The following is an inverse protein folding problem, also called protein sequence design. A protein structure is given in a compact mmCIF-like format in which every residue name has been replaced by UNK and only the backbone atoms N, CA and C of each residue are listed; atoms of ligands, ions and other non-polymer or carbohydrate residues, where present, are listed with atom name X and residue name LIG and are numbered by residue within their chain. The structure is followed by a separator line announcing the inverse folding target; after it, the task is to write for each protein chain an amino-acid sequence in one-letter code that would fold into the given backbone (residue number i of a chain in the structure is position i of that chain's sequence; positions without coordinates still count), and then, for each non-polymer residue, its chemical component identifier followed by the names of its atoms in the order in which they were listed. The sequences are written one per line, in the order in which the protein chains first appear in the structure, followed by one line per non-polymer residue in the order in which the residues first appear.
data_IF_802651563551
#
_entry.id   IF_802651563551
#
_cell.length_a   1.000
_cell.length_b   1.000
_cell.length_c   1.000
_cell.angle_alpha   90.00
_cell.angle_beta   90.00
_cell.angle_gamma   90.00
#
_symmetry.space_group_name_H-M   'P 1'
#
loop_
_entity.id
_entity.type
_entity.pdbx_description
1 polymer ?
#
# COMPACT_ATOMS: atom_id res chain seq x y z
N UNK A 1 -43.41 -48.08 -4.40
CA UNK A 1 -41.96 -47.81 -5.28
C UNK A 1 -41.85 -46.60 -6.04
N UNK A 2 -42.02 -45.26 -5.92
CA UNK A 2 -41.91 -44.17 -6.50
C UNK A 2 -40.75 -43.85 -7.00
N UNK A 3 -40.56 -43.76 -8.25
CA UNK A 3 -39.18 -43.09 -8.97
C UNK A 3 -39.20 -41.82 -8.52
N UNK A 4 -38.31 -41.09 -8.06
CA UNK A 4 -38.38 -39.21 -8.11
C UNK A 4 -37.23 -39.38 -9.28
N UNK A 5 -38.24 -38.65 -10.41
CA UNK A 5 -37.46 -37.96 -11.44
C UNK A 5 -36.86 -36.31 -10.69
N UNK A 6 -35.41 -36.24 -11.16
CA UNK A 6 -34.32 -34.77 -10.73
C UNK A 6 -35.03 -34.28 -11.91
N UNK A 7 -35.45 -33.32 -12.03
CA UNK A 7 -35.77 -32.32 -12.94
C UNK A 7 -34.40 -31.25 -12.93
N UNK A 8 -33.37 -30.90 -13.92
CA UNK A 8 -32.46 -30.23 -14.15
C UNK A 8 -32.75 -29.23 -14.69
N UNK A 9 -33.06 -27.63 -13.87
CA UNK A 9 -33.66 -26.44 -15.03
C UNK A 9 -32.17 -26.13 -15.10
N UNK A 10 -31.75 -26.33 -16.61
CA UNK A 10 -30.91 -25.63 -17.61
C UNK A 10 -31.29 -24.12 -17.27
N UNK A 11 -31.03 -23.65 -16.84
CA UNK A 11 -30.93 -21.85 -16.36
C UNK A 11 -29.85 -21.47 -17.54
N UNK A 12 -30.16 -21.15 -18.88
CA UNK A 12 -29.18 -20.84 -20.05
C UNK A 12 -29.28 -19.20 -19.60
N UNK A 13 -28.42 -18.76 -18.84
CA UNK A 13 -27.92 -17.29 -18.76
C UNK A 13 -27.25 -16.51 -19.94
N UNK A 14 -28.39 -15.91 -20.65
CA UNK A 14 -27.29 -15.25 -21.74
C UNK A 14 -26.33 -14.50 -21.04
N UNK A 15 -24.98 -14.46 -20.56
CA UNK A 15 -23.71 -13.50 -20.39
C UNK A 15 -23.99 -13.20 -21.94
N UNK A 16 -24.71 -11.78 -21.81
CA UNK A 16 -24.54 -10.35 -22.94
C UNK A 16 -22.93 -10.20 -22.39
N UNK A 17 -21.49 -10.50 -23.16
CA UNK A 17 -20.04 -9.69 -22.68
C UNK A 17 -21.10 -8.07 -22.34
N UNK A 18 -21.14 -7.92 -20.97
CA UNK A 18 -20.67 -6.39 -20.56
C UNK A 18 -19.24 -5.67 -21.35
N UNK A 19 -19.36 -5.39 -22.90
CA UNK A 19 -18.42 -4.48 -23.31
C UNK A 19 -19.06 -3.40 -22.44
N UNK A 20 -18.21 -3.22 -21.20
CA UNK A 20 -17.76 -1.50 -20.46
C UNK A 20 -17.00 -1.15 -22.05
N UNK A 21 -18.15 -0.03 -22.76
CA UNK A 21 -17.07 1.18 -23.64
C UNK A 21 -16.58 2.08 -22.10
N UNK A 22 -15.79 1.56 -21.94
CA UNK A 22 -15.57 2.60 -21.12
C UNK A 22 -15.39 4.12 -21.20
N UNK A 23 -16.23 5.00 -20.98
CA UNK A 23 -16.87 6.07 -21.28
C UNK A 23 -15.63 7.06 -20.19
N UNK A 24 -15.23 7.81 -20.48
CA UNK A 24 -14.24 8.95 -20.03
C UNK A 24 -15.43 9.64 -19.00
N UNK A 25 -15.22 9.70 -17.88
CA UNK A 25 -15.55 10.48 -16.44
C UNK A 25 -14.82 11.59 -17.00
N UNK A 26 -14.10 11.88 -17.00
CA UNK A 26 -13.43 13.71 -17.10
C UNK A 26 -13.95 14.07 -17.85
N UNK A 27 -14.58 15.61 -17.83
CA UNK A 27 -14.84 16.41 -18.52
C UNK A 27 -13.92 16.75 -19.03
N UNK A 28 -13.29 17.13 -20.60
CA UNK A 28 -12.72 17.66 -21.57
C UNK A 28 -10.97 17.11 -20.72
N UNK A 29 -10.89 15.89 -20.99
CA UNK A 29 -9.49 15.58 -20.65
C UNK A 29 -8.28 15.79 -21.66
N UNK A 30 -8.93 15.93 -23.11
CA UNK A 30 -7.93 16.61 -24.31
C UNK A 30 -7.51 17.69 -24.33
N UNK A 31 -8.24 18.36 -23.21
CA UNK A 31 -7.95 20.33 -22.88
C UNK A 31 -8.88 20.85 -24.53
N UNK A 32 -9.13 20.47 -25.16
CA UNK A 32 -9.85 20.64 -26.40
C UNK A 32 -10.98 21.93 -26.23
N UNK A 33 -12.01 21.90 -25.10
CA UNK A 33 -12.82 22.82 -25.04
C UNK A 33 -12.13 23.97 -23.52
N UNK A 34 -10.95 24.23 -23.65
CA UNK A 34 -10.60 25.07 -22.47
C UNK A 34 -9.92 24.67 -21.19
N UNK A 35 -10.18 24.76 -19.97
CA UNK A 35 -9.80 24.54 -18.62
C UNK A 35 -11.31 23.79 -18.27
N UNK A 36 -12.67 23.70 -19.24
CA UNK A 36 -13.84 22.96 -18.62
C UNK A 36 -13.55 22.00 -18.00
N UNK A 37 -14.35 21.99 -16.32
CA UNK A 37 -13.73 20.60 -15.74
C UNK A 37 -12.48 20.40 -14.75
N UNK A 38 -12.00 21.30 -14.83
CA UNK A 38 -10.60 21.81 -14.24
C UNK A 38 -10.40 22.78 -12.88
N UNK A 39 -10.12 22.49 -12.43
CA UNK A 39 -9.93 23.56 -10.91
C UNK A 39 -8.52 24.57 -11.31
N UNK A 40 -8.01 24.67 -12.32
CA UNK A 40 -7.07 24.90 -12.59
C UNK A 40 -5.62 24.75 -11.43
N UNK A 41 -4.39 25.48 -11.96
CA UNK A 41 -3.11 25.48 -11.08
C UNK A 41 -3.40 25.75 -9.67
N UNK A 42 -2.70 25.25 -8.83
CA UNK A 42 -2.82 25.51 -7.29
C UNK A 42 -1.23 25.45 -7.20
N UNK A 43 -0.84 26.68 -6.16
CA UNK A 43 0.48 26.64 -5.80
C UNK A 43 0.62 26.78 -4.28
N UNK A 44 2.05 25.92 -3.19
CA UNK A 44 1.70 26.52 -2.38
C UNK A 44 2.01 27.40 -2.13
N UNK A 45 2.80 28.56 -3.26
CA UNK A 45 3.39 29.91 -2.69
C UNK A 45 3.02 30.52 -3.84
N UNK A 46 2.41 31.71 -4.19
CA UNK A 46 1.51 32.14 -5.09
C UNK A 46 2.61 32.89 -6.16
N UNK A 47 2.58 32.92 -7.02
CA UNK A 47 3.47 33.02 -8.64
C UNK A 47 4.60 32.43 -8.47
N UNK A 48 4.92 31.23 -8.11
CA UNK A 48 6.02 29.98 -8.15
C UNK A 48 5.30 29.32 -9.72
N UNK A 49 4.90 29.44 -10.77
CA UNK A 49 4.15 28.61 -11.48
C UNK A 49 3.14 29.45 -12.41
N UNK A 50 2.65 28.77 -13.51
CA UNK A 50 2.04 29.02 -14.60
C UNK A 50 1.30 27.97 -15.10
N UNK A 51 -0.01 27.68 -15.54
CA UNK A 51 -0.80 26.94 -15.94
C UNK A 51 -1.18 27.55 -17.25
N UNK A 52 -1.08 27.23 -18.56
CA UNK A 52 -1.88 27.76 -19.92
C UNK A 52 -1.70 26.52 -21.00
N UNK A 53 -2.85 26.93 -21.81
CA UNK A 53 -3.25 25.98 -22.75
C UNK A 53 -2.45 26.25 -24.52
N UNK A 54 -1.62 25.28 -24.60
CA UNK A 54 -0.44 25.56 -26.00
C UNK A 54 -1.14 24.95 -26.83
N UNK A 55 -0.73 25.61 -28.42
CA UNK A 55 -1.13 24.60 -29.30
C UNK A 55 -0.22 23.58 -30.37
N UNK A 56 1.13 24.10 -29.34
CA UNK A 56 2.08 23.14 -29.27
C UNK A 56 2.81 23.21 -28.60
N UNK A 57 3.60 21.50 -27.93
CA UNK A 57 3.40 20.21 -28.10
C UNK A 57 2.34 19.92 -27.59
N UNK A 58 1.62 19.12 -28.67
CA UNK A 58 0.41 18.65 -28.29
C UNK A 58 0.07 16.96 -28.50
N UNK A 59 -0.46 16.22 -28.19
CA UNK A 59 -0.41 14.75 -28.40
C UNK A 59 -1.39 14.31 -29.63
N UNK A 60 -2.28 14.61 -29.01
CA UNK A 60 -3.68 15.01 -29.97
C UNK A 60 -4.54 15.89 -30.07
N UNK A 61 -5.26 16.47 -30.74
CA UNK A 61 -6.16 17.19 -30.82
C UNK A 61 -5.48 18.27 -31.41
N UNK A 62 -5.86 19.62 -30.86
CA UNK A 62 -4.94 21.34 -30.99
C UNK A 62 -4.46 21.55 -29.95
N UNK A 63 -4.99 21.04 -28.81
CA UNK A 63 -4.86 21.99 -27.44
C UNK A 63 -4.03 21.05 -26.10
N UNK A 64 -3.03 21.24 -25.78
CA UNK A 64 -2.39 20.71 -24.57
C UNK A 64 -2.51 21.57 -23.22
N UNK A 65 -2.62 20.76 -22.27
CA UNK A 65 -2.27 21.72 -20.84
C UNK A 65 -0.64 21.69 -20.76
N UNK A 66 0.30 23.29 -20.69
CA UNK A 66 1.64 23.33 -20.16
C UNK A 66 1.17 23.70 -18.46
N UNK A 67 2.37 22.97 -17.95
CA UNK A 67 2.51 23.28 -16.49
C UNK A 67 3.88 23.52 -16.07
N UNK A 68 4.30 25.19 -16.00
CA UNK A 68 5.50 25.53 -15.53
C UNK A 68 5.61 25.76 -14.08
N UNK A 69 6.68 25.26 -13.45
CA UNK A 69 6.49 25.88 -12.13
C UNK A 69 8.17 25.79 -11.99
N UNK A 70 8.80 27.14 -10.84
CA UNK A 70 9.88 27.74 -11.71
C UNK A 70 10.86 27.66 -10.02
N UNK A 71 10.26 27.17 -8.96
CA UNK A 71 10.32 27.11 -7.66
C UNK A 71 12.20 26.32 -7.86
N UNK A 72 13.36 27.76 -6.83
CA UNK A 72 14.51 27.12 -5.92
C UNK A 72 13.83 26.35 -4.39
N UNK A 73 12.81 26.31 -4.53
CA UNK A 73 11.63 26.55 -2.65
C UNK A 73 11.67 25.21 -2.58
N UNK A 74 11.30 23.89 -3.03
CA UNK A 74 11.16 22.44 -2.50
C UNK A 74 9.50 22.54 -1.86
N UNK A 75 8.70 22.90 -3.12
CA UNK A 75 7.48 23.37 -2.61
C UNK A 75 5.99 22.77 -3.58
N UNK A 76 5.31 22.28 -3.15
CA UNK A 76 4.46 21.33 -4.01
C UNK A 76 3.21 22.18 -4.93
N UNK A 77 2.51 21.81 -5.65
CA UNK A 77 1.30 22.07 -6.64
C UNK A 77 1.10 21.33 -7.36
N UNK A 78 -0.33 21.28 -7.43
CA UNK A 78 -1.64 20.52 -8.45
C UNK A 78 -2.28 21.07 -9.02
N UNK A 79 -2.93 20.71 -9.99
CA UNK A 79 -3.93 20.76 -11.08
C UNK A 79 -5.04 19.66 -10.98
N UNK A 80 -5.96 19.86 -11.07
CA UNK A 80 -7.10 18.81 -10.45
C UNK A 80 -8.35 18.91 -11.43
N UNK A 81 -9.00 17.77 -11.55
CA UNK A 81 -10.10 17.98 -11.83
C UNK A 81 -11.58 18.32 -10.77
N UNK A 82 -12.60 19.29 -11.44
CA UNK A 82 -13.34 20.03 -11.02
C UNK A 82 -14.51 19.20 -10.05
N UNK A 83 -15.04 18.04 -10.68
CA UNK A 83 -16.12 16.79 -10.80
C UNK A 83 -15.38 15.94 -9.97
N UNK A 84 -16.13 16.05 -8.41
CA UNK A 84 -15.85 14.31 -7.93
C UNK A 84 -16.43 13.46 -8.18
N UNK A 85 -16.25 12.48 -8.70
CA UNK A 85 -16.33 11.14 -9.29
C UNK A 85 -16.57 9.79 -8.00
N UNK A 86 -18.12 9.86 -8.59
CA UNK A 86 -18.36 9.24 -7.82
C UNK A 86 -17.70 7.47 -8.01
N UNK A 87 -17.48 6.78 -6.86
CA UNK A 87 -17.00 5.96 -6.91
C UNK A 87 -17.59 4.86 -6.66
N UNK A 88 -17.44 3.02 -6.46
CA UNK A 88 -17.76 1.90 -5.77
C UNK A 88 -16.87 0.83 -5.70
N UNK A 89 -16.48 0.35 -4.75
CA UNK A 89 -15.85 -0.53 -4.20
C UNK A 89 -15.68 -1.58 -5.65
N UNK A 90 -16.63 -2.10 -5.79
CA UNK A 90 -16.98 -3.29 -7.10
C UNK A 90 -15.94 -3.10 -8.09
N UNK A 91 -15.18 -1.99 -8.45
CA UNK A 91 -14.83 -1.44 -9.59
C UNK A 91 -13.13 -1.53 -9.15
N UNK A 92 -12.51 -1.57 -10.58
CA UNK A 92 -10.87 -1.07 -10.83
C UNK A 92 -10.97 0.21 -11.70
N UNK A 93 -10.58 1.12 -11.12
CA UNK A 93 -10.43 2.06 -11.68
C UNK A 93 -9.38 2.68 -12.19
N UNK A 94 -9.19 3.10 -13.74
CA UNK A 94 -7.49 3.28 -14.46
C UNK A 94 -7.83 4.86 -14.78
N UNK A 95 -6.90 5.86 -13.79
CA UNK A 95 -6.64 7.36 -14.70
C UNK A 95 -5.69 7.23 -15.39
N UNK A 96 -5.18 8.28 -16.41
CA UNK A 96 -4.49 7.99 -17.22
C UNK A 96 -4.10 9.36 -17.85
N UNK A 97 -2.83 9.76 -18.15
CA UNK A 97 -3.06 10.83 -19.57
C UNK A 97 -1.58 10.87 -20.20
N UNK A 98 -1.75 11.53 -21.39
CA UNK A 98 -0.38 11.37 -22.09
C UNK A 98 0.69 12.78 -21.81
N UNK A 99 1.85 12.35 -21.08
CA UNK A 99 2.93 13.38 -20.29
C UNK A 99 3.77 13.24 -21.01
N UNK A 100 4.25 14.56 -21.27
CA UNK A 100 5.86 15.26 -21.81
C UNK A 100 6.49 15.44 -20.74
N UNK A 101 7.49 15.23 -19.99
CA UNK A 101 7.94 15.70 -19.14
C UNK A 101 9.71 15.35 -19.31
N UNK A 102 10.49 16.67 -19.80
CA UNK A 102 11.64 16.55 -19.72
C UNK A 102 12.75 17.93 -19.01
N UNK A 103 11.81 18.46 -18.24
CA UNK A 103 12.58 19.09 -16.82
C UNK A 103 11.88 19.25 -15.76
N UNK A 104 12.13 18.27 -14.83
CA UNK A 104 11.63 17.88 -13.77
C UNK A 104 12.33 17.74 -12.47
N UNK A 105 13.03 18.64 -11.07
CA UNK A 105 14.09 19.01 -10.71
C UNK A 105 13.14 17.76 -9.47
N UNK A 106 12.85 17.27 -8.83
CA UNK A 106 11.95 16.47 -8.16
C UNK A 106 11.29 15.77 -8.77
N UNK A 107 9.91 15.85 -9.02
CA UNK A 107 8.66 14.83 -9.26
C UNK A 107 7.53 15.72 -10.07
N UNK A 108 6.91 15.04 -11.01
CA UNK A 108 5.60 15.31 -11.44
C UNK A 108 4.64 14.05 -11.53
N UNK A 109 3.27 13.88 -10.99
CA UNK A 109 2.81 12.42 -11.01
C UNK A 109 1.15 12.97 -11.73
N UNK A 110 0.74 11.23 -12.07
CA UNK A 110 -0.83 11.18 -11.92
C UNK A 110 -1.06 11.02 -10.43
N UNK A 111 -1.93 11.67 -9.46
CA UNK A 111 -2.52 10.76 -8.27
C UNK A 111 -4.00 11.03 -8.13
N UNK A 112 -4.69 10.03 -7.67
CA UNK A 112 -5.80 10.49 -6.79
C UNK A 112 -5.86 10.80 -5.52
N UNK A 113 -7.04 12.10 -5.23
CA UNK A 113 -7.29 11.99 -3.98
C UNK A 113 -8.53 11.47 -3.81
N UNK A 114 -8.88 10.84 -2.48
CA UNK A 114 -9.99 10.30 -2.07
C UNK A 114 -10.72 10.79 -0.67
N UNK A 115 -11.91 10.75 -0.98
CA UNK A 115 -12.88 11.18 -0.29
C UNK A 115 -14.01 10.13 0.63
N UNK A 116 -14.66 10.54 1.91
CA UNK A 116 -15.66 10.03 2.60
C UNK A 116 -17.27 10.37 1.85
N UNK A 117 -17.87 9.60 2.49
CA UNK A 117 -19.32 9.65 1.99
C UNK A 117 -19.67 11.71 2.17
N UNK A 118 -19.19 12.10 3.24
CA UNK A 118 -19.23 13.78 3.53
C UNK A 118 -18.77 14.69 2.91
N UNK A 119 -17.74 13.75 1.81
CA UNK A 119 -16.77 14.79 1.00
C UNK A 119 -15.50 15.19 1.99
N UNK A 120 -14.87 14.82 2.98
CA UNK A 120 -13.51 14.51 3.90
C UNK A 120 -12.78 14.06 3.18
N UNK A 121 -11.24 14.71 2.94
CA UNK A 121 -10.64 14.17 2.07
C UNK A 121 -9.98 13.02 3.04
N UNK A 122 -9.98 11.93 3.14
CA UNK A 122 -9.71 10.91 3.56
C UNK A 122 -7.67 10.61 3.20
N UNK A 123 -7.41 10.86 1.80
CA UNK A 123 -5.76 10.74 1.44
C UNK A 123 -6.01 11.96 0.57
N UNK A 124 -4.75 12.92 0.04
CA UNK A 124 -4.15 13.90 -0.97
C UNK A 124 -3.59 13.23 -2.27
N UNK A 125 -2.96 12.26 -1.63
CA UNK A 125 -2.15 11.75 -2.33
C UNK A 125 -2.13 9.95 -3.10
N UNK A 126 -3.34 9.56 -2.73
CA UNK A 126 -3.58 8.31 -3.11
C UNK A 126 -3.72 7.60 -4.53
N UNK A 127 -2.96 6.41 -4.50
CA UNK A 127 -2.92 5.60 -5.71
C UNK A 127 -1.84 6.87 -6.70
N UNK A 128 -0.60 6.82 -6.81
CA UNK A 128 0.36 7.89 -7.30
C UNK A 128 0.96 6.84 -8.54
N UNK A 129 1.26 7.32 -9.74
CA UNK A 129 2.42 7.16 -10.58
C UNK A 129 3.38 8.21 -10.99
N UNK A 130 4.55 8.42 -10.93
CA UNK A 130 5.65 9.40 -11.09
C UNK A 130 5.63 8.95 -12.49
N UNK A 131 5.84 10.50 -13.38
CA UNK A 131 6.02 10.14 -14.58
C UNK A 131 8.11 10.60 -14.65
N UNK A 132 8.05 9.93 -15.38
CA UNK A 132 9.74 9.97 -16.09
C UNK A 132 10.21 10.37 -16.87
N UNK A 133 11.12 10.81 -17.20
CA UNK A 133 11.91 11.65 -18.35
C UNK A 133 11.42 11.24 -19.55
N UNK A 134 10.64 11.63 -20.54
CA UNK A 134 10.21 11.08 -21.63
C UNK A 134 11.13 12.02 -22.82
N UNK A 135 11.97 12.07 -22.87
CA UNK A 135 13.21 12.54 -23.74
C UNK A 135 12.51 13.19 -25.21
N UNK A 136 11.50 14.25 -24.63
CA UNK A 136 10.84 15.06 -26.08
C UNK A 136 9.84 14.11 -26.46
N UNK A 137 9.58 13.36 -25.63
CA UNK A 137 8.11 12.60 -26.93
C UNK A 137 6.97 12.70 -25.59
N UNK A 138 5.50 12.28 -26.32
CA UNK A 138 4.84 11.93 -24.92
C UNK A 138 4.41 11.04 -24.87
N UNK A 139 4.50 10.38 -23.73
CA UNK A 139 4.63 8.46 -23.19
C UNK A 139 3.02 8.78 -22.12
N UNK A 140 2.18 7.83 -22.10
CA UNK A 140 1.26 7.81 -21.49
C UNK A 140 1.53 6.71 -20.21
N UNK A 141 1.12 7.37 -18.80
CA UNK A 141 1.49 7.18 -17.43
C UNK A 141 -0.30 7.17 -17.70
N UNK A 142 -0.37 5.56 -16.85
CA UNK A 142 -1.45 5.61 -16.18
C UNK A 142 -1.25 4.47 -14.79
N UNK A 143 -2.36 4.52 -13.82
CA UNK A 143 -2.39 4.21 -12.61
C UNK A 143 -3.99 3.43 -12.65
N UNK A 144 -3.51 2.12 -12.06
CA UNK A 144 -4.78 1.63 -11.26
C UNK A 144 -5.30 1.32 -9.96
N UNK A 145 -6.40 1.54 -9.62
CA UNK A 145 -6.56 1.51 -8.42
C UNK A 145 -7.75 0.88 -7.87
N UNK A 146 -7.91 0.07 -6.90
CA UNK A 146 -9.64 0.36 -6.41
C UNK A 146 -9.92 1.32 -5.07
N UNK A 147 -10.99 1.19 -4.39
CA UNK A 147 -11.19 1.92 -3.07
C UNK A 147 -12.18 0.77 -2.25
N UNK A 148 -11.75 1.67 -1.19
CA UNK A 148 -12.38 0.89 0.14
C UNK A 148 -13.87 1.20 0.95
N UNK A 149 -14.52 0.48 1.39
CA UNK A 149 -16.01 0.76 1.41
C UNK A 149 -16.18 2.04 2.27
N UNK A 150 -15.59 2.69 2.52
CA UNK A 150 -15.26 3.82 3.31
C UNK A 150 -15.07 5.25 1.84
N UNK A 151 -14.38 4.66 1.16
CA UNK A 151 -14.17 6.28 0.46
C UNK A 151 -15.57 6.41 -0.78
N UNK A 152 -16.00 7.19 -0.99
CA UNK A 152 -17.22 7.58 -1.99
C UNK A 152 -17.07 8.54 -3.16
N UNK A 153 -15.86 9.23 -3.11
CA UNK A 153 -15.73 9.83 -4.35
C UNK A 153 -14.48 10.01 -4.28
N UNK A 154 -13.78 10.11 -5.44
CA UNK A 154 -12.05 10.82 -5.92
C UNK A 154 -12.08 11.97 -6.78
N UNK A 155 -10.98 12.09 -7.14
CA UNK A 155 -10.98 13.02 -7.66
C UNK A 155 -9.10 13.25 -8.68
N UNK A 156 -9.24 12.63 -9.49
CA UNK A 156 -8.26 12.52 -10.32
C UNK A 156 -7.27 13.92 -10.49
N UNK A 157 -5.89 13.77 -10.23
CA UNK A 157 -5.05 15.26 -9.77
C UNK A 157 -3.93 14.99 -10.86
N UNK A 158 -3.16 15.85 -11.44
CA UNK A 158 -1.90 16.03 -11.42
C UNK A 158 -1.02 16.90 -10.53
N UNK A 159 -0.10 16.32 -9.81
CA UNK A 159 0.89 16.97 -8.31
C UNK A 159 2.52 17.17 -8.95
N UNK A 160 2.80 17.80 -8.11
CA UNK A 160 4.26 17.45 -8.37
C UNK A 160 5.12 18.41 -7.02
N UNK A 161 5.98 18.31 -6.98
CA UNK A 161 7.17 19.16 -5.95
C UNK A 161 8.34 19.63 -7.09
N UNK A 162 8.46 21.04 -6.38
CA UNK A 162 9.67 21.45 -6.90
C UNK A 162 9.72 22.01 -8.62
N UNK A 163 10.52 22.85 -8.99
CA UNK A 163 10.43 22.96 -10.13
C UNK A 163 10.25 21.93 -12.00
N UNK A 164 9.23 22.18 -12.41
CA UNK A 164 8.54 21.25 -13.91
C UNK A 164 8.34 22.38 -14.75
N UNK A 165 8.56 21.55 -16.08
CA UNK A 165 8.33 22.06 -16.88
C UNK A 165 7.34 20.78 -18.09
N UNK A 166 6.23 20.77 -17.71
CA UNK A 166 5.71 19.57 -18.38
C UNK A 166 4.71 19.77 -19.28
N UNK A 167 3.88 18.83 -20.09
CA UNK A 167 2.82 18.85 -20.99
C UNK A 167 2.09 18.32 -20.82
N UNK A 168 0.98 17.64 -20.48
CA UNK A 168 -0.19 17.07 -20.19
C UNK A 168 -1.40 16.96 -21.45
N UNK A 169 -2.02 15.83 -21.54
CA UNK A 169 -2.91 15.76 -22.62
C UNK A 169 -3.73 14.46 -22.76
N UNK A 170 -5.03 14.20 -23.13
CA UNK A 170 -5.36 13.61 -23.17
C UNK A 170 -5.60 12.53 -21.79
N UNK A 171 -6.30 13.49 -20.66
CA UNK A 171 -6.12 12.89 -19.75
C UNK A 171 -7.96 11.82 -19.46
N UNK A 172 -7.58 10.79 -19.38
CA UNK A 172 -8.61 9.87 -18.83
C UNK A 172 -8.59 9.18 -17.73
N UNK A 173 -10.48 9.01 -17.26
CA UNK A 173 -10.36 8.62 -15.66
C UNK A 173 -11.64 7.61 -15.93
N UNK A 174 -11.69 5.84 -15.98
CA UNK A 174 -12.22 4.76 -16.36
C UNK A 174 -12.74 3.74 -15.53
N UNK A 175 -13.69 2.97 -15.63
CA UNK A 175 -13.73 1.83 -14.98
C UNK A 175 -12.66 0.42 -16.05
N UNK A 176 -11.79 0.52 -15.73
CA UNK A 176 -10.84 -0.76 -16.17
C UNK A 176 -11.39 -1.95 -15.98
N UNK A 177 -11.54 -2.30 -14.99
CA UNK A 177 -12.32 -3.89 -14.36
C UNK A 177 -13.62 -3.83 -13.44
N UNK A 178 -13.93 -4.96 -12.74
CA UNK A 178 -14.37 -5.77 -12.08
C UNK A 178 -14.06 -6.21 -10.81
N UNK A 179 -14.09 -5.78 -9.64
CA UNK A 179 -13.49 -6.68 -8.93
C UNK A 179 -13.57 -7.91 -8.82
N UNK A 180 -13.36 -8.77 -8.51
CA UNK A 180 -13.84 -10.44 -7.74
C UNK A 180 -14.39 -10.72 -6.64
N UNK A 181 -14.54 -11.91 -6.69
CA UNK A 181 -15.50 -12.29 -5.95
C UNK A 181 -15.40 -12.13 -4.23
N UNK A 182 -16.31 -11.85 -3.63
CA UNK A 182 -16.70 -11.08 -2.27
C UNK A 182 -15.99 -12.63 -1.07
N UNK A 183 -15.29 -13.30 -1.38
CA UNK A 183 -15.57 -14.02 -0.21
C UNK A 183 -14.55 -14.08 0.46
N UNK A 184 -14.95 -14.63 1.85
CA UNK A 184 -13.92 -14.98 2.80
C UNK A 184 -13.67 -16.16 2.89
N UNK A 185 -12.14 -16.06 3.01
CA UNK A 185 -11.41 -17.33 3.79
C UNK A 185 -11.25 -17.44 5.32
N UNK A 186 -10.55 -18.15 5.93
CA UNK A 186 -10.67 -18.82 6.94
C UNK A 186 -9.50 -19.67 7.21
N UNK A 187 -8.19 -19.28 7.99
CA UNK A 187 -7.48 -19.52 8.78
C UNK A 187 -7.35 -19.65 10.33
N UNK A 188 -7.43 -20.99 10.86
CA UNK A 188 -7.88 -21.33 12.34
C UNK A 188 -7.08 -22.40 13.22
N UNK A 189 -6.83 -22.26 14.26
CA UNK A 189 -5.97 -23.32 15.02
C UNK A 189 -6.16 -22.93 16.65
N UNK A 190 -5.77 -23.39 17.27
CA UNK A 190 -5.59 -23.26 18.58
C UNK A 190 -5.97 -21.96 19.52
N UNK A 191 -4.81 -21.44 18.48
CA UNK A 191 -4.36 -20.10 18.99
C UNK A 191 -4.94 -18.80 18.58
N UNK A 192 -5.42 -19.14 17.26
CA UNK A 192 -6.12 -17.64 16.39
C UNK A 192 -7.56 -18.43 15.25
N UNK A 193 -8.03 -17.20 15.32
CA UNK A 193 -8.70 -17.53 13.86
C UNK A 193 -8.50 -16.10 12.80
N UNK A 194 -8.24 -15.94 11.87
CA UNK A 194 -7.79 -15.25 11.06
C UNK A 194 -8.38 -15.41 9.36
N UNK A 195 -9.61 -14.03 9.34
CA UNK A 195 -10.14 -14.00 7.85
C UNK A 195 -9.89 -13.13 7.63
N UNK A 196 -9.77 -13.30 6.27
CA UNK A 196 -9.27 -13.20 4.97
C UNK A 196 -10.48 -12.49 4.05
N UNK A 197 -10.73 -11.31 3.75
CA UNK A 197 -11.70 -10.77 2.93
C UNK A 197 -11.47 -10.33 1.46
N UNK A 198 -11.49 -11.17 0.11
CA UNK A 198 -11.12 -11.17 -0.96
C UNK A 198 -11.42 -9.52 -1.75
N UNK A 199 -12.67 -9.45 -0.89
CA UNK A 199 -12.84 -8.03 -2.08
C UNK A 199 -11.70 -6.92 -1.77
N UNK A 200 -11.28 -6.91 -0.63
CA UNK A 200 -10.41 -5.35 -0.06
C UNK A 200 -8.99 -5.84 0.36
N UNK A 201 -8.82 -7.55 0.93
CA UNK A 201 -7.79 -8.31 1.89
C UNK A 201 -7.95 -7.89 3.20
N UNK A 202 -8.54 -7.26 3.80
CA UNK A 202 -8.88 -6.98 4.80
C UNK A 202 -8.51 -8.57 6.29
N UNK A 203 -7.98 -8.04 6.77
CA UNK A 203 -7.78 -9.09 8.14
C UNK A 203 -8.42 -9.24 9.25
N UNK A 204 -9.16 -9.93 9.55
CA UNK A 204 -10.05 -9.67 11.19
C UNK A 204 -9.43 -10.99 11.44
N UNK A 205 -8.73 -10.75 13.06
CA UNK A 205 -8.19 -12.04 13.85
C UNK A 205 -8.40 -11.61 15.15
N UNK A 206 -9.07 -12.93 15.31
CA UNK A 206 -9.67 -12.79 16.96
C UNK A 206 -8.19 -13.79 17.08
N UNK A 207 -7.36 -13.41 18.56
CA UNK A 207 -6.76 -14.32 19.69
C UNK A 207 -7.59 -14.94 20.17
N UNK A 208 -7.53 -15.98 20.85
CA UNK A 208 -8.24 -16.97 21.19
C UNK A 208 -7.65 -16.98 22.81
N UNK A 209 -6.17 -16.31 22.88
CA UNK A 209 -5.70 -16.81 24.50
C UNK A 209 -6.26 -15.22 25.14
N UNK A 210 -5.71 -14.14 24.64
CA UNK A 210 -6.27 -12.89 25.51
C UNK A 210 -7.92 -12.50 24.76
N UNK A 211 -8.58 -13.16 24.28
CA UNK A 211 -9.89 -12.78 24.00
C UNK A 211 -10.35 -11.65 23.50
N UNK A 212 -8.97 -10.69 22.20
CA UNK A 212 -8.80 -10.24 21.71
C UNK A 212 -9.17 -9.95 20.00
N UNK A 213 -9.72 -9.05 19.43
CA UNK A 213 -9.41 -8.70 18.38
C UNK A 213 -9.13 -7.48 17.25
N UNK A 214 -8.35 -7.86 16.41
CA UNK A 214 -7.61 -7.32 15.55
C UNK A 214 -8.42 -6.96 14.29
N UNK A 215 -8.40 -6.16 13.15
CA UNK A 215 -9.14 -5.56 12.07
C UNK A 215 -8.13 -4.64 11.69
N UNK A 216 -8.00 -4.84 9.93
CA UNK A 216 -7.24 -3.71 9.52
C UNK A 216 -7.81 -3.27 8.49
N UNK A 217 -7.12 -1.84 8.21
CA UNK A 217 -8.04 -1.07 7.32
C UNK A 217 -8.65 -1.47 5.51
N UNK A 218 -8.43 -2.26 5.11
CA UNK A 218 -8.65 -2.97 3.86
C UNK A 218 -7.38 -2.62 2.98
N UNK A 219 -7.22 -3.28 2.23
CA UNK A 219 -6.04 -3.22 1.07
C UNK A 219 -6.80 -3.13 -0.47
N UNK A 220 -6.87 -1.56 -0.58
CA UNK A 220 -7.30 -1.15 -1.96
C UNK A 220 -6.43 -1.57 -3.47
N UNK A 221 -4.93 -1.99 -2.96
CA UNK A 221 -3.75 -2.04 -3.96
C UNK A 221 -3.55 -2.89 -4.22
N UNK A 222 -4.26 -4.24 -4.00
CA UNK A 222 -4.00 -5.62 -4.61
C UNK A 222 -5.76 -6.13 -4.61
N UNK A 223 -5.36 -6.63 -6.15
CA UNK A 223 -6.59 -7.79 -6.85
C UNK A 223 -6.40 -8.89 -6.50
N UNK A 224 -7.16 -9.43 -5.32
CA UNK A 224 -6.86 -11.29 -5.69
C UNK A 224 -8.18 -11.60 -7.07
N UNK A 225 -7.14 -12.45 -7.67
CA UNK A 225 -8.06 -13.05 -8.99
C UNK A 225 -8.03 -14.46 -8.25
N UNK A 226 -7.37 -15.34 -8.16
CA UNK A 226 -7.36 -17.17 -7.65
C UNK A 226 -6.94 -17.08 -6.58
N UNK A 227 -7.43 -18.21 -5.51
CA UNK A 227 -6.81 -18.30 -4.27
C UNK A 227 -6.89 -19.75 -4.37
N UNK A 228 -5.37 -20.30 -4.20
CA UNK A 228 -5.57 -22.02 -4.13
C UNK A 228 -5.41 -22.62 -2.68
N UNK A 229 -5.80 -23.70 -2.16
CA UNK A 229 -5.11 -24.08 -1.36
C UNK A 229 -3.65 -24.62 -1.11
N UNK A 230 -2.85 -24.12 0.13
CA UNK A 230 -1.27 -24.88 -0.24
C UNK A 230 -1.15 -25.72 1.40
N UNK A 231 -0.25 -26.39 1.36
CA UNK A 231 0.14 -26.68 2.56
C UNK A 231 -0.22 -25.78 3.65
N UNK A 232 -0.79 -26.31 4.92
CA UNK A 232 -1.17 -25.62 6.14
C UNK A 232 -1.59 -24.10 5.60
N UNK A 233 -1.94 -23.60 5.03
CA UNK A 233 -2.24 -22.36 4.54
C UNK A 233 -2.83 -22.33 3.09
N UNK A 234 -3.21 -20.83 2.42
CA UNK A 234 -3.61 -20.37 1.30
C UNK A 234 -3.24 -19.36 0.50
N UNK A 235 -2.74 -19.63 -1.03
CA UNK A 235 -2.05 -18.52 -1.57
C UNK A 235 -2.67 -18.07 -2.50
N UNK A 236 -2.79 -16.55 -2.31
CA UNK A 236 -3.71 -15.60 -3.00
C UNK A 236 -2.66 -15.21 -4.52
N UNK A 237 -3.38 -15.70 -5.60
CA UNK A 237 -2.51 -14.83 -7.12
C UNK A 237 -3.34 -13.75 -7.52
N UNK A 238 -3.49 -12.66 -7.77
CA UNK A 238 -3.17 -11.17 -8.08
C UNK A 238 -2.37 -10.37 -8.59
N UNK A 239 -3.20 -8.88 -8.46
CA UNK A 239 -1.97 -8.03 -9.11
C UNK A 239 -2.41 -6.85 -8.18
N UNK A 240 -0.95 -6.30 -8.15
CA UNK A 240 -1.07 -5.13 -7.35
C UNK A 240 -0.72 -3.99 -8.50
N UNK A 241 -2.13 -3.29 -8.27
CA UNK A 241 -2.49 -2.64 -8.84
C UNK A 241 -1.51 -0.96 -9.47
N UNK A 242 -1.12 -0.62 -8.48
CA UNK A 242 0.32 0.58 -8.40
C UNK A 242 1.30 0.33 -9.45
N UNK A 243 1.74 -0.74 -10.10
CA UNK A 243 2.61 -1.76 -10.29
C UNK A 243 2.28 -2.56 -11.33
N UNK A 244 1.03 -2.54 -11.76
CA UNK A 244 0.58 -3.83 -12.82
C UNK A 244 0.88 -5.12 -12.49
N UNK A 245 1.73 -5.24 -11.15
CA UNK A 245 2.21 -6.35 -10.45
C UNK A 245 1.80 -7.81 -10.72
N UNK A 246 1.79 -8.79 -10.96
CA UNK A 246 1.61 -9.87 -10.90
C UNK A 246 2.33 -10.28 -9.75
N UNK A 247 1.92 -10.26 -8.48
CA UNK A 247 1.80 -11.02 -7.29
C UNK A 247 1.27 -12.06 -6.38
N UNK A 248 2.14 -12.96 -5.87
CA UNK A 248 1.35 -13.86 -5.03
C UNK A 248 1.64 -13.62 -3.53
N UNK A 249 0.59 -14.07 -2.61
CA UNK A 249 0.77 -13.66 -1.39
C UNK A 249 0.56 -15.10 -0.64
N UNK A 250 1.59 -16.19 -0.44
CA UNK A 250 0.93 -17.36 0.54
C UNK A 250 0.91 -16.81 2.14
N UNK A 251 -0.14 -16.90 2.91
CA UNK A 251 -0.28 -17.11 4.07
C UNK A 251 -0.71 -18.88 4.94
N UNK A 252 -0.09 -18.71 5.85
CA UNK A 252 0.30 -19.75 6.77
C UNK A 252 0.00 -19.23 8.31
N UNK A 253 -0.69 -20.29 8.75
CA UNK A 253 -0.49 -20.07 10.46
C UNK A 253 0.06 -21.06 11.35
N UNK A 254 0.68 -20.56 12.04
CA UNK A 254 1.61 -21.17 13.18
C UNK A 254 1.21 -20.71 14.37
N UNK A 255 1.19 -21.52 15.32
CA UNK A 255 1.01 -21.24 16.52
C UNK A 255 0.03 -19.64 16.75
N UNK A 256 0.43 -18.85 17.40
CA UNK A 256 0.15 -17.14 17.70
C UNK A 256 0.68 -16.17 16.51
N UNK A 257 1.28 -16.82 15.25
CA UNK A 257 1.52 -16.40 14.30
C UNK A 257 1.20 -16.67 12.78
N UNK A 258 0.45 -15.30 12.12
CA UNK A 258 0.61 -15.27 10.71
C UNK A 258 1.91 -15.26 9.89
N UNK A 259 2.02 -16.09 9.24
CA UNK A 259 3.43 -16.20 8.34
C UNK A 259 2.72 -15.69 6.46
N UNK A 260 3.34 -14.77 6.24
CA UNK A 260 3.26 -14.30 4.82
C UNK A 260 4.80 -14.75 4.05
N UNK A 261 4.36 -14.85 2.56
CA UNK A 261 5.56 -14.86 1.37
C UNK A 261 4.65 -13.97 0.46
N UNK A 262 5.00 -12.65 0.44
CA UNK A 262 4.85 -12.42 -1.16
C UNK A 262 6.33 -12.80 -2.05
N UNK A 263 5.42 -13.06 -3.14
CA UNK A 263 6.07 -13.29 -4.72
C UNK A 263 5.73 -12.80 -5.90
N UNK A 264 6.22 -12.53 -6.95
CA UNK A 264 6.63 -12.35 -8.10
C UNK A 264 7.46 -12.74 -8.88
N UNK A 265 7.68 -12.38 -10.30
CA UNK A 265 9.18 -12.66 -10.93
C UNK A 265 10.08 -11.91 -10.68
N UNK A 266 11.34 -12.09 -10.51
CA UNK A 266 12.54 -11.57 -9.88
C UNK A 266 13.33 -10.78 -10.62
N UNK A 267 12.43 -10.74 -12.34
CA UNK A 267 13.03 -9.59 -13.35
C UNK A 267 11.73 -8.62 -13.71
N UNK A 268 10.50 -8.73 -13.04
CA UNK A 268 10.08 -7.73 -12.67
C UNK A 268 10.41 -6.50 -12.15
N UNK A 269 10.10 -5.31 -13.09
CA UNK A 269 10.02 -4.20 -12.96
C UNK A 269 9.39 -4.05 -11.20
N UNK A 270 9.76 -2.76 -10.89
CA UNK A 270 8.97 -2.01 -9.45
C UNK A 270 9.85 -1.27 -9.14
N UNK A 271 9.05 0.26 -9.34
CA UNK A 271 9.43 1.18 -9.23
C UNK A 271 8.93 2.16 -8.20
N UNK A 272 8.12 1.59 -7.40
CA UNK A 272 7.98 2.39 -5.89
C UNK A 272 7.34 1.30 -4.96
N UNK A 273 7.02 1.50 -3.65
CA UNK A 273 6.88 0.66 -2.29
C UNK A 273 5.79 -0.09 -2.78
N UNK A 274 5.62 -1.73 -2.46
CA UNK A 274 4.68 -2.26 -2.05
C UNK A 274 4.49 -2.10 -0.54
N UNK A 275 3.12 -1.35 -0.87
CA UNK A 275 2.29 -1.35 1.05
C UNK A 275 1.46 -2.58 1.20
N UNK A 276 1.96 -3.62 1.92
CA UNK A 276 1.06 -4.73 2.06
C UNK A 276 1.92 -5.66 3.85
N UNK A 277 0.79 -5.69 4.22
CA UNK A 277 -0.92 -5.55 4.17
C UNK A 277 -0.97 -5.04 4.86
N UNK A 278 -2.69 -4.14 5.07
CA UNK A 278 -2.80 -3.03 4.97
C UNK A 278 -2.60 -2.56 7.02
N UNK A 279 -2.67 -1.89 7.12
CA UNK A 279 -2.05 -1.95 8.72
C UNK A 279 -3.43 -2.08 9.13
N UNK A 280 -3.46 -2.82 10.81
CA UNK A 280 -4.14 -2.87 11.28
C UNK A 280 -4.25 -1.98 12.83
N UNK A 281 -5.58 -1.38 12.82
CA UNK A 281 -6.08 -0.43 13.59
C UNK A 281 -5.79 -0.56 14.97
N UNK A 282 -4.98 0.46 15.05
CA UNK A 282 -4.62 1.18 16.76
C UNK A 282 -5.49 1.36 17.57
N UNK A 283 -5.93 1.23 19.27
CA UNK A 283 -6.82 1.79 19.91
C UNK A 283 -6.22 2.87 20.72
N UNK A 284 -7.34 2.86 21.75
CA UNK A 284 -6.64 4.18 22.57
C UNK A 284 -5.97 3.10 23.80
N UNK A 285 -4.84 3.59 24.30
CA UNK A 285 -3.76 2.88 25.00
C UNK A 285 -2.61 1.92 24.81
N UNK A 286 -3.34 2.00 23.26
CA UNK A 286 -2.08 0.87 22.63
C UNK A 286 -0.95 2.13 22.22
N UNK A 287 0.31 1.46 22.19
CA UNK A 287 1.99 1.70 22.47
C UNK A 287 2.66 1.11 20.88
N UNK A 288 3.37 1.97 19.97
CA UNK A 288 4.22 1.81 19.70
C UNK A 288 5.61 1.46 20.13
N UNK A 289 6.36 -0.16 19.56
CA UNK A 289 7.52 -0.83 20.00
C UNK A 289 8.49 -0.76 18.66
N UNK A 290 9.43 -0.20 19.14
CA UNK A 290 10.33 -0.07 17.89
C UNK A 290 11.85 -0.07 18.26
N UNK A 291 12.56 -0.79 17.96
CA UNK A 291 14.02 -1.23 17.76
C UNK A 291 15.05 -0.21 17.65
N UNK A 292 14.74 1.23 17.88
CA UNK A 292 15.66 1.70 17.40
C UNK A 292 16.57 2.10 18.20
N UNK A 293 18.04 1.80 18.20
CA UNK A 293 19.05 1.78 19.24
C UNK A 293 18.82 0.75 20.32
N UNK A 294 18.49 1.15 21.25
CA UNK A 294 18.24 0.27 22.20
C UNK A 294 16.54 -0.04 22.40
N UNK A 295 15.18 0.88 21.76
CA UNK A 295 14.26 0.60 21.46
C UNK A 295 13.53 2.10 22.22
N UNK A 296 12.79 2.06 22.01
CA UNK A 296 11.65 3.16 22.24
C UNK A 296 10.07 2.67 21.94
N UNK A 297 9.57 3.39 23.37
CA UNK A 297 8.26 3.16 23.63
C UNK A 297 7.36 4.42 23.38
N UNK A 298 6.69 5.03 22.81
CA UNK A 298 5.25 6.12 22.57
C UNK A 298 4.02 5.65 22.06
N UNK A 299 3.34 6.46 22.53
CA UNK A 299 1.66 5.76 22.37
C UNK A 299 1.56 5.84 20.73
N UNK A 300 0.52 5.57 20.22
CA UNK A 300 -0.37 5.45 19.29
C UNK A 300 -1.05 6.30 18.47
N UNK A 301 -0.97 7.33 19.86
CA UNK A 301 -1.81 8.84 19.85
C UNK A 301 -0.71 9.83 18.95
N UNK A 302 0.68 10.05 19.14
CA UNK A 302 1.90 10.53 18.82
C UNK A 302 2.00 10.35 17.35
N UNK A 303 2.52 11.56 16.31
CA UNK A 303 3.17 10.92 15.41
C UNK A 303 4.82 10.62 16.02
N UNK A 304 5.38 9.00 14.89
CA UNK A 304 6.74 8.83 15.49
C UNK A 304 7.12 10.14 14.84
N UNK A 305 8.36 10.84 15.43
CA UNK A 305 9.68 11.73 15.62
C UNK A 305 10.42 11.20 14.22
N UNK A 306 10.48 10.09 13.66
CA UNK A 306 11.67 9.88 12.66
C UNK A 306 10.99 9.18 11.54
N UNK A 307 9.89 9.95 11.25
CA UNK A 307 9.26 9.34 9.85
C UNK A 307 9.07 7.71 9.66
N UNK A 308 10.36 6.78 8.94
CA UNK A 308 10.08 5.58 9.07
C UNK A 308 10.65 5.16 10.03
N UNK A 309 10.53 3.46 9.94
CA UNK A 309 11.49 3.27 10.57
C UNK A 309 11.42 1.75 9.58
N UNK A 310 13.15 1.17 8.48
CA UNK A 310 13.37 0.43 7.96
C UNK A 310 13.97 -0.68 8.99
N UNK A 311 13.73 -1.66 8.64
CA UNK A 311 14.16 -3.16 9.26
C UNK A 311 15.78 -3.09 9.19
N UNK A 312 16.47 -2.51 8.49
CA UNK A 312 17.94 -2.29 7.84
C UNK A 312 18.03 -1.18 8.23
N UNK A 313 19.43 -0.60 8.47
CA UNK A 313 20.03 0.57 8.35
C UNK A 313 20.65 1.36 9.93
N UNK A 314 21.11 2.92 9.86
CA UNK A 314 21.49 2.84 11.19
C UNK A 314 20.71 3.75 12.04
N UNK A 315 20.65 2.55 13.51
CA UNK A 315 20.05 2.57 14.48
C UNK A 315 18.48 1.52 14.64
N UNK A 316 18.30 1.07 13.13
CA UNK A 316 18.37 -0.16 13.61
C UNK A 316 18.35 -1.97 13.57
N UNK A 317 17.99 -2.16 14.89
CA UNK A 317 19.01 -3.09 15.59
C UNK A 317 18.66 -4.71 15.62
N UNK A 318 17.11 -4.65 15.52
CA UNK A 318 16.40 -5.53 14.82
C UNK A 318 15.06 -5.68 14.27
N UNK A 319 15.35 -6.28 13.49
CA UNK A 319 14.10 -6.67 12.35
C UNK A 319 12.45 -7.01 13.21
N UNK A 320 12.05 -6.04 13.93
CA UNK A 320 10.47 -6.47 14.13
C UNK A 320 10.22 -4.80 14.74
N UNK A 321 9.16 -4.58 14.72
CA UNK A 321 8.37 -3.70 15.24
C UNK A 321 6.62 -4.03 16.25
N UNK A 322 6.28 -3.36 16.87
CA UNK A 322 4.78 -4.05 17.21
C UNK A 322 3.95 -3.01 17.86
N UNK A 323 2.77 -3.22 18.35
CA UNK A 323 1.97 -2.11 18.65
C UNK A 323 1.45 -3.27 20.17
N UNK A 324 1.12 -2.91 21.26
CA UNK A 324 0.17 -3.31 22.17
C UNK A 324 0.14 -2.40 23.36
N UNK A 325 -1.06 -2.55 24.42
CA UNK A 325 -1.40 -2.00 25.29
C UNK A 325 -0.97 -2.22 26.83
N UNK A 326 0.63 -2.87 26.65
CA UNK A 326 1.74 -3.30 27.51
C UNK A 326 1.40 -4.71 27.97
N UNK A 327 0.01 -5.12 27.96
CA UNK A 327 -0.53 -6.53 27.98
C UNK A 327 -0.63 -7.49 26.85
N UNK A 328 -1.18 -7.20 26.02
CA UNK A 328 -1.60 -7.77 24.86
C UNK A 328 -1.03 -6.64 23.64
N UNK A 329 -1.22 -7.49 22.30
CA UNK A 329 -0.68 -6.50 21.23
C UNK A 329 -0.04 -7.74 20.12
N UNK A 330 0.32 -6.81 18.81
CA UNK A 330 0.80 -7.75 18.05
C UNK A 330 2.32 -7.26 17.69
N UNK A 331 3.20 -8.09 17.07
CA UNK A 331 4.31 -7.48 16.12
C UNK A 331 4.42 -8.26 14.57
N UNK A 332 4.92 -6.88 14.16
CA UNK A 332 5.56 -7.54 13.05
C UNK A 332 7.03 -7.91 12.98
N UNK A 333 7.29 -8.91 12.02
CA UNK A 333 8.72 -9.14 11.80
C UNK A 333 9.35 -9.87 10.70
N UNK A 334 10.04 -9.85 10.11
CA UNK A 334 11.00 -10.06 8.94
C UNK A 334 12.06 -10.71 8.65
N UNK A 335 11.77 -11.70 8.19
CA UNK A 335 13.41 -12.33 7.95
C UNK A 335 14.34 -11.99 6.49
N UNK A 336 13.79 -10.76 5.80
CA UNK A 336 14.01 -10.28 4.94
C UNK A 336 14.00 -8.22 4.99
N UNK A 337 14.88 -7.80 5.82
CA UNK A 337 14.84 -6.56 6.30
C UNK A 337 15.65 -5.40 5.53
N UNK A 338 16.07 -5.75 4.22
CA UNK A 338 17.26 -4.97 3.17
C UNK A 338 16.18 -4.28 2.99
N UNK A 339 14.89 -4.35 2.40
CA UNK A 339 14.23 -4.30 1.53
C UNK A 339 13.09 -4.24 2.15
N UNK A 340 13.26 -3.57 3.57
CA UNK A 340 11.78 -3.61 4.26
C UNK A 340 11.41 -2.83 5.37
N UNK A 341 10.32 -1.95 5.30
CA UNK A 341 10.26 -1.20 6.72
C UNK A 341 8.93 -0.93 7.27
N UNK A 342 8.50 0.14 7.95
CA UNK A 342 7.56 0.34 8.50
C UNK A 342 6.96 1.99 8.58
N UNK A 343 6.49 1.84 7.80
CA UNK A 343 5.58 4.18 8.09
C UNK A 343 4.25 3.74 9.23
N UNK A 344 4.21 4.84 9.58
CA UNK A 344 3.40 5.22 11.00
C UNK A 344 2.02 6.27 10.32
N UNK A 345 1.29 5.48 10.11
CA UNK A 345 0.09 6.09 9.19
C UNK A 345 -0.68 6.36 10.37
N UNK A 346 -0.87 7.69 9.90
CA UNK A 346 -2.68 8.42 10.21
C UNK A 346 -3.62 7.96 9.76
N UNK A 347 -4.61 7.55 11.16
CA UNK A 347 -6.11 7.02 10.28
C UNK A 347 -7.11 7.75 10.90
N UNK A 348 -7.49 8.65 9.91
CA UNK A 348 -8.32 10.17 9.82
C UNK A 348 -9.31 10.11 10.50
N UNK A 349 -10.37 8.50 10.52
CA UNK A 349 -11.46 8.24 11.14
C UNK A 349 -11.02 8.16 12.95
N UNK A 350 -10.16 7.34 13.15
CA UNK A 350 -9.94 6.99 14.26
C UNK A 350 -8.89 7.97 15.03
N UNK A 351 -8.18 8.98 14.57
CA UNK A 351 -7.44 9.77 15.06
C UNK A 351 -6.09 8.94 15.36
N UNK A 352 -5.73 7.68 15.29
CA UNK A 352 -4.80 6.90 15.81
C UNK A 352 -3.78 6.79 14.46
N UNK A 353 -2.26 6.50 14.82
CA UNK A 353 -1.52 6.16 14.27
C UNK A 353 -1.49 4.61 13.94
N UNK A 354 -1.40 3.99 12.92
CA UNK A 354 -0.92 2.37 12.74
C UNK A 354 0.13 2.06 12.15
N UNK A 355 0.71 1.11 12.41
CA UNK A 355 1.86 0.65 11.37
C UNK A 355 1.53 -0.18 9.56
N UNK A 356 2.37 0.66 9.19
CA UNK A 356 1.95 0.38 7.14
C UNK A 356 3.48 -0.23 7.12
N UNK A 357 3.31 -1.57 6.86
CA UNK A 357 4.41 -2.23 6.06
C UNK A 357 4.67 -2.07 4.97
N UNK A 358 5.51 -1.55 4.33
CA UNK A 358 6.04 -2.03 3.21
C UNK A 358 7.34 -2.49 2.50
N UNK A 359 7.33 -2.78 1.21
CA UNK A 359 8.98 -3.42 0.82
C UNK A 359 8.95 -2.95 -0.26
N UNK A 360 10.58 -2.47 -0.44
CA UNK A 360 11.50 -1.59 -1.17
C UNK A 360 11.92 -2.01 -2.98
N UNK A 361 11.69 -1.39 -3.97
CA UNK A 361 12.58 -2.45 -4.50
C UNK A 361 13.93 -2.74 -4.33
N UNK A 362 14.65 -3.70 -4.92
CA UNK A 362 15.87 -3.99 -5.03
C UNK A 362 16.55 -3.88 -6.44
N UNK A 363 17.51 -2.34 -6.68
CA UNK A 363 17.31 -1.92 -7.69
C UNK A 363 16.29 -1.70 -8.69
N UNK A 364 15.19 -1.55 -8.44
CA UNK A 364 13.83 -1.53 -9.67
C UNK A 364 13.58 -2.58 -9.88
N UNK A 365 13.69 -3.70 -8.84
CA UNK A 365 13.22 -4.45 -9.47
C UNK A 365 12.52 -5.40 -7.98
N UNK A 366 11.60 -6.56 -8.24
CA UNK A 366 11.04 -6.85 -7.18
C UNK A 366 12.18 -7.62 -6.60
N UNK A 367 13.18 -8.55 -7.32
CA UNK A 367 14.20 -9.57 -6.98
C UNK A 367 14.17 -10.72 -6.59
N UNK A 368 13.22 -10.70 -5.50
CA UNK A 368 13.27 -11.95 -4.30
C UNK A 368 11.66 -12.02 -3.46
N UNK A 369 11.70 -12.99 -3.11
CA UNK A 369 10.19 -12.94 -2.26
C UNK A 369 10.26 -12.72 -0.90
N UNK A 370 9.67 -11.78 -0.09
CA UNK A 370 9.43 -11.29 0.73
C UNK A 370 8.59 -12.02 2.36
N UNK A 371 9.24 -12.10 3.03
CA UNK A 371 8.62 -12.69 4.23
C UNK A 371 8.47 -12.38 5.58
N UNK A 372 7.56 -12.50 6.14
CA UNK A 372 7.09 -11.53 7.55
C UNK A 372 6.27 -12.26 7.91
N UNK A 373 6.17 -12.08 9.47
CA UNK A 373 5.86 -12.24 10.45
C UNK A 373 4.51 -11.54 11.02
N UNK A 374 3.21 -12.04 11.35
CA UNK A 374 2.26 -11.39 12.12
C UNK A 374 1.88 -12.16 13.14
N UNK A 375 2.39 -11.60 14.69
CA UNK A 375 2.69 -12.34 15.77
C UNK A 375 1.89 -11.78 16.59
N UNK A 376 0.69 -11.90 17.86
CA UNK A 376 -0.10 -11.89 18.36
C UNK A 376 0.91 -12.54 19.72
N UNK A 377 0.60 -11.14 20.54
CA UNK A 377 1.35 -11.66 21.99
C UNK A 377 0.43 -11.29 23.04
N UNK A 378 0.31 -11.91 24.57
CA UNK A 378 -1.06 -12.02 25.16
C UNK A 378 -0.32 -11.72 26.87
N UNK A 379 0.69 -11.89 26.59
CA UNK A 379 1.12 -11.77 28.18
C UNK A 379 2.80 -10.82 28.25
N UNK A 380 2.89 -9.85 29.13
CA UNK A 380 3.64 -9.05 29.17
C UNK A 380 3.98 -8.08 27.93
N UNK A 381 3.07 -8.01 27.37
CA UNK A 381 3.63 -6.75 26.04
C UNK A 381 4.68 -7.13 25.07
N UNK A 382 5.52 -5.84 25.29
CA UNK A 382 6.92 -5.86 24.23
C UNK A 382 7.55 -6.77 24.65
N UNK A 383 7.67 -7.41 26.30
CA UNK A 383 8.85 -8.41 26.50
C UNK A 383 8.44 -9.66 26.21
N UNK A 384 7.27 -10.20 26.21
CA UNK A 384 7.18 -11.39 25.13
C UNK A 384 7.70 -10.93 23.40
N UNK A 385 7.32 -10.07 22.83
CA UNK A 385 7.55 -9.54 21.24
C UNK A 385 8.83 -9.97 21.49
N UNK A 386 9.56 -9.37 21.91
CA UNK A 386 11.45 -9.32 22.50
C UNK A 386 11.92 -10.91 22.26
N UNK A 387 11.03 -12.01 23.41
CA UNK A 387 11.49 -13.06 23.72
C UNK A 387 11.04 -13.92 22.65
N UNK A 388 10.59 -13.91 21.60
CA UNK A 388 9.70 -14.60 20.73
C UNK A 388 10.84 -13.93 19.35
N UNK A 389 10.92 -12.83 19.38
CA UNK A 389 11.74 -12.57 18.17
C UNK A 389 13.28 -12.85 18.33
N UNK A 390 14.11 -13.09 19.63
CA UNK A 390 14.89 -13.96 20.43
C UNK A 390 15.23 -15.34 19.69
N UNK A 391 13.83 -16.19 20.38
CA UNK A 391 13.66 -17.36 19.79
C UNK A 391 13.51 -17.97 18.45
N UNK A 392 12.94 -16.60 17.10
CA UNK A 392 13.24 -16.51 15.45
C UNK A 392 14.27 -16.70 15.44
N UNK A 393 15.59 -15.84 16.10
CA UNK A 393 16.57 -15.84 15.49
C UNK A 393 17.40 -16.62 15.46
N UNK A 394 17.38 -17.07 16.61
CA UNK A 394 18.05 -18.53 17.16
C UNK A 394 18.11 -19.52 16.11
N UNK A 395 16.76 -19.60 15.98
CA UNK A 395 16.61 -20.76 14.42
C UNK A 395 16.56 -20.99 13.50
N UNK A 396 17.02 -19.19 13.35
CA UNK A 396 17.83 -19.00 11.69
C UNK A 396 19.01 -18.84 11.32
N UNK A 397 19.70 -18.42 12.83
CA UNK A 397 21.17 -18.26 12.51
C UNK A 397 21.76 -18.39 14.15
N UNK A 398 22.96 -18.69 14.36
CA UNK A 398 23.81 -18.79 15.58
C UNK A 398 23.83 -17.13 16.39
N UNK A 399 23.38 -17.69 17.26
CA UNK A 399 23.66 -16.72 18.25
C UNK A 399 24.50 -16.51 19.16
N UNK A 400 25.45 -15.77 19.09
CA UNK A 400 26.99 -16.07 20.08
C UNK A 400 27.08 -15.54 21.45
N UNK A 401 26.92 -16.35 22.37
CA UNK A 401 26.69 -15.58 23.62
C UNK A 401 28.12 -14.92 24.15
N UNK A 402 28.47 -14.51 24.89
CA UNK A 402 29.46 -13.98 26.02
C UNK A 402 30.19 -15.17 26.40
N UNK A 403 29.80 -15.94 26.96
CA UNK A 403 30.22 -17.77 27.32
C UNK A 403 31.00 -18.09 26.35
N UNK A 404 30.59 -18.64 25.34
CA UNK A 404 31.13 -18.49 23.91
C UNK A 404 32.31 -18.17 23.15
N UNK A 405 31.94 -16.59 23.39
CA UNK A 405 33.11 -15.68 23.26
C UNK A 405 34.52 -15.68 24.05
N UNK A 406 34.00 -16.37 25.40
CA UNK A 406 34.81 -15.74 26.14
C UNK A 406 35.63 -17.54 26.30
N UNK A 407 35.17 -18.47 26.05
CA UNK A 407 35.70 -20.03 25.71
C UNK A 407 36.81 -19.87 24.66
N UNK A 408 36.26 -19.02 23.01
CA UNK A 408 37.26 -19.22 22.56
C UNK A 408 38.41 -17.70 22.38
N UNK A 409 38.05 -16.46 23.15
CA UNK A 409 38.80 -15.81 23.34
C UNK A 409 38.65 -15.55 25.27
N UNK A 410 39.55 -15.88 25.92
CA UNK A 410 39.38 -15.17 27.26
C UNK A 410 39.50 -14.08 27.63
N UNK A 411 40.20 -12.89 26.76
CA UNK A 411 40.11 -11.84 27.13
C UNK A 411 39.25 -11.39 27.38
N UNK A 412 37.94 -11.95 26.47
CA UNK A 412 36.80 -11.47 26.40
C UNK A 412 36.03 -11.14 28.25
N UNK A 413 36.64 -12.02 28.99
CA UNK A 413 36.13 -11.77 30.35
C UNK A 413 36.76 -10.35 31.14
N UNK A 414 37.91 -10.04 30.35
CA UNK A 414 38.39 -8.29 31.06
C UNK A 414 37.52 -7.34 30.40
N UNK A 415 36.66 -7.45 30.35
CA UNK A 415 35.58 -6.23 29.49
C UNK A 415 34.44 -6.37 30.63
N UNK A 416 34.38 -6.94 31.43
CA UNK A 416 33.02 -7.11 32.62
C UNK A 416 33.86 -6.15 33.71
N UNK A 417 33.40 -5.17 33.58
CA UNK A 417 33.81 -3.94 34.31
C UNK A 417 34.04 -4.58 35.85
#
# INVERSE_FOLDING_TARGET
MQKHSFFLILVVCFILPNLLISQNFLQNGGFESGENGWNGLWLRVDNTGMSELVDHPVHSGNKALHIKCWGEQNQDWSYSSETLLLVDPQFVYEFSAWVKADQMKDYAALCITTLDRNQNVTDWLFAIKNTERTNGNYEKFSLKFKVTSEIKYVRPRFVGWDSCDIFIDDASFVIADTVGNNDVYVLENSHLKAEIHSDDFRLNIFDKKSNRQYASSGLATFLPLRVDSIKDGLSFHGIYLPEDLELSVDLSLQDNTLIFQLSADSLSDLNEEIFFPAPILSNAGDFFIVPRASGIIFPVTHHYPFWDFRFWGYKSTMAFVGVTNLASGYMIATDDPWDTGVEFVKNEIQNYYNLQLYHAPSKGKFAYPRKFYLTFVHDNGYVEMCQWYRRHVQQLRPVKTFSEKISENPDVEKLKG
#
